data_IF_349235462129
#
_entry.id   IF_349235462129
#
_cell.length_a   1.000
_cell.length_b   1.000
_cell.length_c   1.000
_cell.angle_alpha   90.00
_cell.angle_beta   90.00
_cell.angle_gamma   90.00
#
_symmetry.space_group_name_H-M   'P 1'
#
loop_
_entity.id
_entity.type
_entity.pdbx_description
1 polymer ?
#
# COMPACT_ATOMS: atom_id res chain seq x y z
N UNK A 1 -0.19 -22.08 8.79
CA UNK A 1 -1.76 -22.11 7.54
C UNK A 1 -1.72 -24.12 7.50
N UNK A 2 -2.77 -24.72 7.19
CA UNK A 2 -3.05 -25.64 6.69
C UNK A 2 -2.56 -26.35 5.80
N UNK A 3 -1.74 -27.77 6.27
CA UNK A 3 -0.62 -28.21 5.07
C UNK A 3 -1.25 -27.99 3.38
N UNK A 4 -0.20 -27.84 2.71
CA UNK A 4 -0.77 -27.44 0.98
C UNK A 4 -1.26 -25.39 1.21
N UNK A 5 -1.60 -24.85 2.20
CA UNK A 5 -1.82 -23.34 2.25
C UNK A 5 -0.55 -22.46 2.14
N UNK A 6 -0.31 -21.94 1.04
CA UNK A 6 1.14 -20.48 1.05
C UNK A 6 0.46 -19.75 1.26
N UNK A 7 0.83 -19.27 2.75
CA UNK A 7 0.85 -17.80 3.07
C UNK A 7 1.69 -16.73 2.68
N UNK A 8 1.68 -15.40 1.86
CA UNK A 8 2.45 -14.69 2.25
C UNK A 8 3.01 -14.04 3.09
N UNK A 9 2.07 -13.97 4.19
CA UNK A 9 2.45 -13.67 5.46
C UNK A 9 3.09 -14.90 6.31
N UNK A 10 3.37 -16.29 6.11
CA UNK A 10 3.89 -16.95 6.99
C UNK A 10 5.25 -16.16 7.61
N UNK A 11 5.83 -15.68 6.32
CA UNK A 11 7.60 -15.02 6.91
C UNK A 11 7.04 -14.02 8.17
N UNK A 12 6.03 -13.63 8.32
CA UNK A 12 5.90 -12.68 9.77
C UNK A 12 5.95 -13.25 10.90
N UNK A 13 5.69 -14.70 10.92
CA UNK A 13 5.78 -15.63 12.05
C UNK A 13 6.47 -16.72 12.30
N UNK A 14 7.58 -16.46 11.53
CA UNK A 14 8.64 -17.71 11.46
C UNK A 14 9.18 -17.78 12.67
N UNK A 15 9.62 -16.47 13.60
CA UNK A 15 10.29 -16.79 15.20
C UNK A 15 9.27 -17.55 15.83
N UNK A 16 8.09 -18.12 15.64
CA UNK A 16 7.04 -18.70 16.60
C UNK A 16 7.81 -20.24 16.21
N UNK A 17 8.33 -20.05 17.51
CA UNK A 17 8.64 -21.58 18.40
C UNK A 17 7.88 -22.56 18.46
N UNK A 18 6.67 -22.51 19.26
CA UNK A 18 5.36 -23.13 19.78
C UNK A 18 4.22 -22.07 20.28
N UNK A 19 3.56 -22.35 20.07
CA UNK A 19 2.43 -21.80 20.81
C UNK A 19 1.73 -22.96 21.29
N UNK A 20 1.24 -22.37 23.00
CA UNK A 20 0.79 -22.73 24.56
C UNK A 20 -0.28 -22.21 24.50
N UNK A 21 -1.10 -23.27 25.33
CA UNK A 21 -2.44 -22.79 25.68
C UNK A 21 -2.82 -23.48 27.24
N UNK A 22 -2.22 -22.83 28.38
CA UNK A 22 -2.11 -23.12 29.70
C UNK A 22 -3.56 -23.50 30.26
N UNK A 23 -4.24 -22.63 30.06
CA UNK A 23 -5.78 -22.34 30.04
C UNK A 23 -6.50 -21.62 29.01
N UNK A 24 -8.11 -21.86 29.41
CA UNK A 24 -9.06 -21.05 28.51
C UNK A 24 -8.66 -19.54 28.25
N UNK A 25 -7.98 -19.04 28.70
CA UNK A 25 -7.59 -17.64 28.58
C UNK A 25 -6.35 -17.00 28.59
N UNK A 26 -5.45 -17.95 28.31
CA UNK A 26 -4.43 -17.69 28.06
C UNK A 26 -3.52 -18.32 26.91
N UNK A 27 -3.20 -17.72 26.29
CA UNK A 27 -2.23 -17.70 25.01
C UNK A 27 -0.87 -17.58 24.69
N UNK A 28 0.31 -18.40 25.09
CA UNK A 28 1.81 -17.90 24.80
C UNK A 28 2.35 -18.58 23.59
N UNK A 29 3.04 -17.56 22.90
CA UNK A 29 3.75 -17.53 22.17
C UNK A 29 5.02 -17.40 22.36
N UNK A 30 6.21 -18.80 22.03
CA UNK A 30 7.44 -19.10 22.69
C UNK A 30 7.95 -18.25 21.00
N UNK A 31 9.25 -17.80 21.37
CA UNK A 31 9.85 -16.91 20.10
C UNK A 31 11.25 -17.88 19.70
N UNK A 32 11.91 -18.29 19.09
CA UNK A 32 13.53 -18.61 18.56
C UNK A 32 14.43 -17.70 19.25
N UNK A 33 13.92 -16.35 18.81
CA UNK A 33 14.47 -15.12 19.41
C UNK A 33 13.64 -13.81 19.34
N UNK A 34 14.36 -12.97 20.12
CA UNK A 34 13.13 -11.78 20.81
C UNK A 34 13.22 -11.07 19.19
N UNK A 35 11.88 -10.75 19.04
CA UNK A 35 11.47 -9.64 17.68
C UNK A 35 10.33 -8.84 18.35
N UNK A 36 10.62 -7.50 18.49
CA UNK A 36 9.95 -6.76 19.12
C UNK A 36 8.84 -5.84 18.11
N UNK A 37 8.75 -6.63 16.82
CA UNK A 37 7.33 -6.24 15.84
C UNK A 37 6.77 -7.26 16.23
N UNK A 38 6.45 -8.15 17.42
CA UNK A 38 5.73 -9.53 16.98
C UNK A 38 4.61 -8.79 17.52
N UNK A 39 4.32 -8.21 18.41
CA UNK A 39 2.81 -7.38 18.92
C UNK A 39 2.05 -6.18 17.74
N UNK A 40 3.29 -5.77 16.76
CA UNK A 40 2.56 -4.99 15.71
C UNK A 40 2.26 -5.74 15.06
N UNK A 41 2.91 -7.70 14.48
CA UNK A 41 2.15 -8.30 13.51
C UNK A 41 0.82 -8.60 13.90
N UNK A 42 0.24 -8.70 15.27
CA UNK A 42 -0.94 -9.39 15.79
C UNK A 42 -2.03 -8.36 15.30
N UNK A 43 -1.47 -7.27 15.85
CA UNK A 43 -2.17 -6.23 15.36
C UNK A 43 -2.51 -5.80 14.13
N UNK A 44 -1.77 -6.12 13.03
CA UNK A 44 -1.87 -5.77 11.88
C UNK A 44 -3.43 -6.62 11.05
N UNK A 45 -4.20 -5.70 10.70
CA UNK A 45 -5.75 -6.10 10.40
C UNK A 45 -5.54 -7.29 8.74
N UNK A 46 -4.07 -7.64 8.95
CA UNK A 46 -4.20 -8.99 7.73
C UNK A 46 -3.95 -9.67 8.43
N UNK A 47 -3.26 -10.10 9.76
CA UNK A 47 -3.16 -11.41 10.75
C UNK A 47 -4.61 -11.78 11.19
N UNK A 48 -5.81 -11.71 11.07
CA UNK A 48 -6.96 -11.70 11.82
C UNK A 48 -6.91 -13.29 12.10
N UNK A 49 -7.21 -13.45 13.64
CA UNK A 49 -7.28 -14.72 14.35
C UNK A 49 -8.86 -15.38 13.73
N UNK A 50 -9.15 -16.70 13.40
CA UNK A 50 -10.28 -17.43 13.17
C UNK A 50 -10.70 -18.28 14.28
N UNK A 51 -11.91 -18.41 14.33
CA UNK A 51 -12.40 -19.21 14.93
C UNK A 51 -12.23 -20.99 14.23
N UNK A 52 -11.37 -21.53 15.78
CA UNK A 52 -11.25 -22.84 15.06
C UNK A 52 -11.78 -24.24 15.06
N UNK A 53 -13.45 -23.83 15.45
CA UNK A 53 -14.55 -24.13 15.18
C UNK A 53 -15.13 -24.24 14.00
N UNK A 54 -15.31 -23.15 13.60
CA UNK A 54 -15.59 -22.70 11.68
C UNK A 54 -14.46 -23.39 11.13
N UNK A 55 -13.59 -23.12 11.50
CA UNK A 55 -12.37 -23.81 10.65
C UNK A 55 -12.38 -25.32 10.68
N UNK A 56 -12.55 -26.26 11.63
CA UNK A 56 -12.41 -27.49 11.75
C UNK A 56 -13.81 -28.13 10.96
N UNK A 57 -14.74 -27.45 11.14
CA UNK A 57 -15.97 -27.39 10.37
C UNK A 57 -15.90 -27.07 9.03
N UNK A 58 -15.08 -26.42 8.26
CA UNK A 58 -14.94 -25.91 6.95
C UNK A 58 -13.74 -25.18 6.74
N UNK A 59 -12.56 -25.89 6.36
CA UNK A 59 -11.55 -25.11 6.32
C UNK A 59 -11.56 -24.01 5.29
N UNK A 60 -12.44 -23.94 4.42
CA UNK A 60 -12.85 -22.61 3.23
C UNK A 60 -13.71 -21.29 3.91
N UNK A 61 -14.11 -21.80 4.76
CA UNK A 61 -15.51 -20.70 5.98
C UNK A 61 -14.78 -19.41 5.71
N UNK A 62 -13.42 -18.77 5.56
CA UNK A 62 -13.24 -17.41 5.75
C UNK A 62 -13.49 -16.75 4.14
N UNK A 63 -13.26 -17.61 3.33
CA UNK A 63 -13.70 -17.07 1.98
C UNK A 63 -15.00 -16.89 1.64
N UNK A 64 -16.35 -17.27 2.51
CA UNK A 64 -17.62 -16.92 2.30
C UNK A 64 -18.45 -16.42 3.72
N UNK A 65 -17.64 -16.49 4.81
CA UNK A 65 -18.17 -15.81 6.04
C UNK A 65 -16.98 -15.21 7.01
N UNK A 66 -17.41 -14.76 7.86
CA UNK A 66 -16.97 -13.48 8.88
C UNK A 66 -17.22 -14.21 10.19
N UNK A 67 -16.49 -14.74 11.01
CA UNK A 67 -16.83 -15.07 12.59
C UNK A 67 -15.94 -14.63 13.25
N UNK A 68 -15.85 -13.21 13.74
CA UNK A 68 -15.05 -12.95 14.42
C UNK A 68 -15.50 -12.05 15.81
N UNK A 69 -14.35 -11.38 16.92
CA UNK A 69 -14.69 -11.05 17.96
C UNK A 69 -14.92 -9.12 17.76
N UNK A 70 -14.91 -9.02 16.85
CA UNK A 70 -15.10 -7.41 16.10
C UNK A 70 -16.70 -6.72 16.68
N UNK A 71 -16.30 -5.27 16.13
CA UNK A 71 -17.46 -4.48 16.71
C UNK A 71 -18.48 -4.60 15.89
N UNK A 72 -18.34 -5.04 14.82
CA UNK A 72 -19.44 -5.82 13.60
C UNK A 72 -19.78 -7.11 13.25
N UNK A 73 -20.69 -7.99 13.22
CA UNK A 73 -21.56 -8.89 12.84
C UNK A 73 -21.81 -8.93 11.49
N UNK A 74 -21.28 -9.95 10.87
CA UNK A 74 -20.97 -9.73 9.64
C UNK A 74 -22.36 -10.29 8.90
N UNK A 75 -23.11 -9.60 7.73
CA UNK A 75 -24.32 -9.87 7.14
C UNK A 75 -24.06 -10.57 5.78
N UNK A 76 -23.64 -9.67 4.89
CA UNK A 76 -23.73 -10.36 3.45
C UNK A 76 -22.17 -10.05 2.99
N UNK A 77 -21.22 -10.63 1.66
CA UNK A 77 -20.69 -10.25 1.19
C UNK A 77 -21.16 -10.87 -0.45
N UNK A 78 -21.37 -9.34 -1.34
CA UNK A 78 -22.20 -9.49 -2.37
C UNK A 78 -21.18 -9.25 -3.88
N UNK A 79 -20.02 -10.53 -4.22
CA UNK A 79 -19.04 -10.04 -4.84
C UNK A 79 -18.98 -9.53 -5.98
N UNK A 80 -18.12 -8.42 -5.89
CA UNK A 80 -18.12 -7.31 -6.59
C UNK A 80 -18.72 -5.92 -6.64
N UNK A 81 -19.72 -5.72 -5.52
CA UNK A 81 -20.67 -5.36 -5.03
C UNK A 81 -20.65 -4.80 -3.65
N UNK A 82 -20.36 -5.34 -2.41
CA UNK A 82 -20.55 -4.84 -1.08
C UNK A 82 -20.10 -5.64 -0.56
N UNK A 83 -20.26 -5.57 1.14
CA UNK A 83 -19.74 -6.10 2.01
C UNK A 83 -20.34 -5.20 3.20
N UNK A 84 -21.11 -5.68 3.72
CA UNK A 84 -22.20 -5.49 5.42
C UNK A 84 -22.22 -5.75 6.19
N UNK A 85 -22.26 -5.70 7.37
CA UNK A 85 -22.02 -5.44 8.65
C UNK A 85 -23.04 -4.74 9.18
N UNK A 86 -23.72 -5.30 10.80
CA UNK A 86 -24.03 -4.91 11.62
C UNK A 86 -23.60 -4.91 13.14
N UNK A 87 -24.07 -3.98 14.04
CA UNK A 87 -23.56 -3.93 15.31
C UNK A 87 -23.58 -4.82 16.03
N UNK A 88 -22.24 -5.15 16.54
CA UNK A 88 -22.41 -6.98 17.01
C UNK A 88 -22.91 -5.98 19.08
N UNK A 89 -23.92 -6.48 19.36
CA UNK A 89 -24.35 -6.10 20.39
C UNK A 89 -23.81 -6.59 21.88
N UNK A 90 -23.14 -7.69 21.51
CA UNK A 90 -21.68 -8.28 22.61
C UNK A 90 -20.53 -8.02 21.86
N UNK A 91 -20.29 -6.76 21.94
CA UNK A 91 -18.51 -5.95 21.93
C UNK A 91 -17.98 -5.71 23.09
N UNK A 92 -17.22 -6.41 23.26
CA UNK A 92 -16.39 -6.35 24.90
C UNK A 92 -16.11 -5.15 24.84
N UNK A 93 -15.95 -4.02 23.78
CA UNK A 93 -15.57 -2.38 24.15
C UNK A 93 -16.77 -1.89 24.80
N UNK A 94 -17.14 -1.59 25.89
CA UNK A 94 -18.63 -0.54 26.28
C UNK A 94 -18.71 0.57 25.50
N UNK A 95 -20.43 0.59 25.03
CA UNK A 95 -20.34 1.78 24.43
C UNK A 95 -19.72 1.73 22.67
N UNK A 96 -19.62 1.08 22.57
CA UNK A 96 -18.97 0.99 21.07
C UNK A 96 -19.53 -0.38 20.01
N UNK A 97 -19.72 -0.54 19.07
CA UNK A 97 -18.86 0.90 17.87
C UNK A 97 -20.85 1.34 17.82
N UNK A 98 -20.23 2.64 17.52
CA UNK A 98 -21.26 4.03 17.38
C UNK A 98 -22.43 4.12 16.69
N UNK A 99 -21.90 2.89 15.55
CA UNK A 99 -22.64 2.61 14.25
C UNK A 99 -23.33 1.99 14.58
N UNK A 100 -24.60 1.74 13.68
CA UNK A 100 -25.43 0.85 13.92
C UNK A 100 -25.47 -0.71 12.56
N UNK A 101 -24.76 -0.24 12.08
CA UNK A 101 -24.38 -1.16 10.95
C UNK A 101 -23.48 -0.13 9.60
N UNK A 102 -22.80 -0.91 8.71
CA UNK A 102 -21.64 -0.46 7.51
C UNK A 102 -22.26 -1.23 6.67
N UNK A 103 -21.86 -0.66 5.68
CA UNK A 103 -22.02 -1.16 3.98
C UNK A 103 -20.96 -0.51 3.18
N UNK A 104 -20.07 -1.31 2.88
CA UNK A 104 -18.66 -0.86 1.87
C UNK A 104 -18.47 -1.51 0.44
N UNK A 105 -19.40 -0.78 -0.02
CA UNK A 105 -19.65 -0.15 -1.59
C UNK A 105 -18.10 -1.00 -2.58
N UNK A 106 -18.33 -1.64 -3.46
CA UNK A 106 -16.86 -1.82 -4.51
C UNK A 106 -17.17 -1.06 -5.24
N UNK A 107 -16.20 0.01 -5.77
CA UNK A 107 -16.45 0.58 -7.27
C UNK A 107 -15.04 0.74 -7.64
N UNK A 108 -14.70 0.65 -9.11
CA UNK A 108 -13.13 0.97 -9.65
C UNK A 108 -13.38 2.36 -10.19
N UNK A 109 -14.62 3.13 -10.45
CA UNK A 109 -14.91 4.23 -11.51
C UNK A 109 -14.70 5.12 -10.45
N UNK A 110 -13.88 6.03 -10.65
CA UNK A 110 -13.59 7.48 -9.73
C UNK A 110 -14.57 8.45 -10.14
N UNK A 111 -15.25 8.60 -11.14
CA UNK A 111 -16.39 9.28 -11.25
C UNK A 111 -17.76 8.87 -10.50
N UNK A 112 -18.22 7.09 -10.81
CA UNK A 112 -19.43 6.74 -10.03
C UNK A 112 -19.02 6.95 -8.62
N UNK A 113 -17.73 6.56 -7.95
CA UNK A 113 -17.72 6.98 -6.33
C UNK A 113 -17.87 8.55 -5.91
N UNK A 114 -17.59 9.24 -6.49
CA UNK A 114 -17.67 10.91 -6.73
C UNK A 114 -19.67 11.12 -6.73
N UNK A 115 -19.87 10.95 -7.90
CA UNK A 115 -21.32 11.24 -8.32
C UNK A 115 -22.23 10.40 -6.63
N UNK A 116 -21.84 8.81 -6.09
CA UNK A 116 -22.41 8.90 -5.22
C UNK A 116 -22.17 9.23 -3.79
N UNK A 117 -20.82 9.76 -3.43
CA UNK A 117 -20.37 10.63 -2.77
C UNK A 117 -21.81 11.90 -1.93
N UNK A 118 -21.40 12.25 -3.21
CA UNK A 118 -22.09 14.20 -3.47
C UNK A 118 -23.87 13.83 -3.82
N UNK A 119 -24.10 12.80 -4.33
CA UNK A 119 -25.27 12.77 -4.11
C UNK A 119 -26.17 11.81 -2.87
N UNK A 120 -25.15 11.62 -1.73
CA UNK A 120 -25.44 10.97 -0.52
C UNK A 120 -25.39 9.45 -0.26
N UNK A 121 -25.40 9.29 -1.24
CA UNK A 121 -25.85 6.85 -1.45
C UNK A 121 -24.18 6.75 -0.71
N UNK A 122 -23.23 7.34 -0.47
CA UNK A 122 -22.04 6.92 0.64
C UNK A 122 -21.76 8.11 1.50
N UNK A 123 -21.52 7.83 2.40
CA UNK A 123 -20.93 8.82 3.32
C UNK A 123 -19.69 9.14 4.00
N UNK A 124 -19.07 8.35 2.85
CA UNK A 124 -17.31 8.06 3.27
C UNK A 124 -16.65 7.48 2.14
N UNK A 125 -15.58 8.19 2.05
CA UNK A 125 -14.56 7.79 0.58
C UNK A 125 -13.16 8.18 1.38
N UNK A 126 -12.46 7.11 1.64
CA UNK A 126 -11.23 6.44 2.67
C UNK A 126 -9.80 6.34 1.60
N UNK A 127 -10.35 5.89 0.34
CA UNK A 127 -8.84 5.65 -0.29
C UNK A 127 -8.11 7.34 -1.31
N UNK A 128 -8.75 7.75 -1.05
CA UNK A 128 -8.25 9.18 -1.11
C UNK A 128 -8.72 9.49 -2.32
N UNK A 129 -8.81 10.70 -3.16
CA UNK A 129 -8.75 11.45 -4.38
C UNK A 129 -8.32 12.30 -5.40
N UNK A 130 -8.01 12.90 -6.20
CA UNK A 130 -7.13 13.81 -7.18
C UNK A 130 -7.28 14.88 -6.59
N UNK A 131 -6.44 15.70 -6.15
CA UNK A 131 -6.44 17.02 -6.09
C UNK A 131 -7.75 17.80 -6.67
N UNK A 132 -7.77 17.47 -8.11
CA UNK A 132 -8.62 17.97 -8.87
C UNK A 132 -10.17 17.50 -8.27
N UNK A 133 -10.07 16.74 -8.12
CA UNK A 133 -11.43 16.18 -7.51
C UNK A 133 -12.01 16.47 -5.96
N UNK A 134 -10.96 16.50 -5.19
CA UNK A 134 -11.31 17.76 -3.96
C UNK A 134 -11.45 18.57 -4.32
N UNK A 135 -11.01 19.41 -5.19
CA UNK A 135 -11.16 20.72 -5.28
C UNK A 135 -13.03 20.87 -5.93
N UNK A 136 -13.17 20.14 -6.55
CA UNK A 136 -14.33 20.05 -6.98
C UNK A 136 -15.66 19.47 -6.39
N UNK A 137 -15.37 18.85 -5.53
CA UNK A 137 -16.23 18.41 -4.35
C UNK A 137 -16.36 19.02 -3.33
N UNK A 138 -15.62 20.24 -3.02
CA UNK A 138 -15.31 21.30 -2.27
C UNK A 138 -16.25 21.92 -2.89
N UNK A 139 -16.35 22.70 -4.04
CA UNK A 139 -16.48 23.38 -4.79
C UNK A 139 -18.45 23.20 -5.02
N UNK A 140 -18.51 21.64 -5.39
CA UNK A 140 -19.98 21.20 -5.12
C UNK A 140 -20.57 21.56 -3.71
N UNK A 141 -20.04 21.13 -2.94
CA UNK A 141 -20.84 20.39 -1.57
C UNK A 141 -20.57 21.18 -0.53
N UNK A 142 -19.50 22.17 -0.23
CA UNK A 142 -19.01 23.12 0.75
C UNK A 142 -19.51 22.28 2.37
N UNK A 143 -19.83 23.36 2.75
CA UNK A 143 -20.08 22.81 4.09
C UNK A 143 -20.27 21.31 4.53
N UNK A 144 -21.38 20.89 3.38
CA UNK A 144 -21.31 19.12 3.62
C UNK A 144 -20.36 18.27 3.82
N UNK A 145 -19.55 18.43 2.66
CA UNK A 145 -18.59 17.66 3.33
C UNK A 145 -16.64 18.34 3.66
N UNK A 146 -16.67 17.29 4.72
CA UNK A 146 -15.09 17.51 5.36
C UNK A 146 -14.09 16.58 4.39
N UNK A 147 -13.19 17.34 4.56
CA UNK A 147 -11.97 17.00 3.63
C UNK A 147 -10.63 16.56 5.04
N UNK A 148 -10.05 15.56 4.98
CA UNK A 148 -9.07 15.48 6.13
C UNK A 148 -7.98 14.74 5.18
N UNK A 149 -6.86 15.24 5.03
CA UNK A 149 -5.68 15.28 4.54
C UNK A 149 -4.49 14.59 5.26
N UNK A 150 -3.86 13.45 5.04
CA UNK A 150 -2.95 12.93 5.65
C UNK A 150 -1.43 13.07 4.91
N UNK A 151 -0.67 13.32 5.93
CA UNK A 151 0.52 13.91 5.09
C UNK A 151 1.60 12.69 4.54
N UNK A 152 1.33 11.51 4.66
CA UNK A 152 1.93 10.25 4.36
C UNK A 152 1.24 8.86 4.95
N UNK A 153 0.91 8.36 4.07
CA UNK A 153 0.63 7.17 4.17
C UNK A 153 0.84 6.01 4.17
N UNK A 154 1.60 5.94 2.93
CA UNK A 154 2.27 4.85 2.02
C UNK A 154 3.19 5.23 1.52
N UNK A 155 4.51 4.34 0.89
CA UNK A 155 5.49 4.67 -0.16
C UNK A 155 4.76 4.15 -1.14
N UNK A 156 5.05 4.67 -2.36
CA UNK A 156 5.20 3.91 -4.14
C UNK A 156 6.29 3.48 -4.09
N UNK A 157 6.51 2.12 -4.05
CA UNK A 157 7.57 1.16 -4.53
C UNK A 157 7.51 1.12 -5.93
N UNK A 158 8.88 0.68 -6.52
CA UNK A 158 9.26 -0.56 -7.24
C UNK A 158 9.97 -1.28 -7.11
N UNK A 159 9.89 -2.86 -7.13
CA UNK A 159 10.43 -4.09 -6.94
C UNK A 159 10.74 -4.57 -8.39
N UNK A 160 12.10 -4.60 -8.08
CA UNK A 160 13.00 -5.58 -9.05
C UNK A 160 13.05 -6.97 -8.44
N UNK A 161 13.29 -7.73 -9.69
CA UNK A 161 13.36 -9.17 -9.39
C UNK A 161 15.10 -9.20 -9.42
N UNK A 162 15.78 -9.27 -8.08
CA UNK A 162 16.72 -9.00 -8.00
C UNK A 162 17.60 -10.59 -8.30
N UNK A 163 16.73 -11.90 -8.52
CA UNK A 163 17.52 -12.74 -8.48
C UNK A 163 17.80 -13.22 -10.51
N UNK A 164 17.35 -12.36 -11.11
CA UNK A 164 17.17 -12.09 -12.42
C UNK A 164 17.72 -11.18 -13.39
N UNK A 165 18.55 -11.50 -14.45
CA UNK A 165 18.76 -10.30 -15.61
C UNK A 165 17.67 -9.45 -15.33
N UNK A 166 17.76 -8.74 -16.43
CA UNK A 166 18.91 -7.52 -15.63
C UNK A 166 19.14 -6.82 -14.38
N UNK A 167 18.37 -7.24 -13.83
CA UNK A 167 17.98 -6.38 -12.28
C UNK A 167 19.00 -7.18 -11.47
N UNK A 168 19.74 -8.35 -11.60
CA UNK A 168 20.87 -9.16 -10.64
C UNK A 168 21.82 -8.08 -10.44
N UNK A 169 22.06 -7.34 -11.77
CA UNK A 169 23.18 -6.48 -11.98
C UNK A 169 22.65 -4.69 -10.94
N UNK A 170 23.53 -4.80 -9.91
CA UNK A 170 23.42 -3.78 -9.12
C UNK A 170 23.81 -2.28 -10.08
N UNK A 171 24.56 -2.37 -10.53
CA UNK A 171 24.57 -1.34 -11.49
C UNK A 171 23.40 -0.50 -12.32
N UNK A 172 22.60 -1.64 -13.09
CA UNK A 172 21.04 -1.46 -13.52
C UNK A 172 20.29 -0.88 -12.78
N UNK A 173 20.60 -1.20 -11.73
CA UNK A 173 19.21 -1.09 -10.70
C UNK A 173 19.56 0.25 -10.10
N UNK A 174 21.31 0.43 -9.76
CA UNK A 174 21.58 2.02 -9.20
C UNK A 174 21.32 3.05 -10.44
N UNK A 175 21.51 2.24 -11.59
CA UNK A 175 20.91 3.80 -12.67
C UNK A 175 19.65 4.27 -12.73
N UNK A 176 18.50 2.83 -12.96
CA UNK A 176 17.14 3.30 -12.95
C UNK A 176 16.69 4.40 -11.72
N UNK A 177 17.26 4.12 -10.63
CA UNK A 177 17.23 4.60 -9.00
C UNK A 177 17.60 6.26 -9.43
N UNK A 178 18.68 6.41 -9.59
CA UNK A 178 19.49 7.34 -10.01
C UNK A 178 18.78 8.57 -11.22
N UNK A 179 18.27 7.98 -12.07
CA UNK A 179 17.19 8.56 -13.51
C UNK A 179 15.77 9.92 -12.92
N UNK A 180 15.67 8.89 -11.61
CA UNK A 180 14.44 9.88 -11.18
C UNK A 180 14.22 10.79 -10.31
N UNK A 181 13.41 11.75 -10.97
CA UNK A 181 13.76 13.05 -10.63
C UNK A 181 12.37 13.41 -9.46
N UNK A 182 13.11 13.21 -8.45
CA UNK A 182 12.07 12.90 -6.92
C UNK A 182 11.58 14.24 -6.66
N UNK A 183 12.53 15.24 -6.73
CA UNK A 183 12.07 16.37 -6.25
C UNK A 183 10.92 17.29 -7.15
N UNK A 184 11.64 17.55 -8.16
CA UNK A 184 10.92 17.66 -9.49
C UNK A 184 9.63 17.14 -9.81
N UNK A 185 9.89 15.99 -9.77
CA UNK A 185 8.63 14.87 -10.15
C UNK A 185 7.25 14.85 -8.90
N UNK A 186 7.81 15.06 -7.49
CA UNK A 186 6.99 14.94 -6.38
C UNK A 186 5.77 16.40 -6.60
N UNK A 187 6.27 17.30 -7.16
CA UNK A 187 5.67 18.65 -7.47
C UNK A 187 5.05 18.48 -8.59
N UNK A 188 5.06 17.80 -9.55
CA UNK A 188 4.15 17.72 -10.93
C UNK A 188 3.30 16.25 -10.15
N UNK A 189 3.33 15.08 -9.43
CA UNK A 189 3.01 14.11 -9.19
C UNK A 189 1.75 15.13 -8.21
N UNK A 190 2.04 15.60 -7.60
CA UNK A 190 1.25 16.36 -6.19
C UNK A 190 0.16 16.96 -6.89
N UNK A 191 0.40 17.77 -8.21
CA UNK A 191 -1.52 18.11 -9.21
C UNK A 191 -2.46 17.10 -9.24
N UNK A 192 -1.47 15.69 -9.73
CA UNK A 192 -2.64 14.80 -10.40
C UNK A 192 -2.86 13.38 -9.94
N UNK A 193 -1.98 13.30 -8.31
CA UNK A 193 -1.38 12.28 -7.48
C UNK A 193 -1.19 12.57 -6.30
N UNK A 194 -1.81 11.78 -5.39
CA UNK A 194 -1.33 11.80 -3.83
C UNK A 194 -0.24 11.55 -3.84
N UNK A 195 1.19 11.63 -4.81
CA UNK A 195 2.49 11.22 -4.70
C UNK A 195 2.91 12.96 -4.17
N UNK A 196 3.40 13.60 -3.06
CA UNK A 196 3.88 14.55 -2.98
C UNK A 196 4.63 15.33 -2.11
N UNK A 197 5.62 13.35 -1.44
CA UNK A 197 6.44 14.39 -0.61
C UNK A 197 7.59 13.29 -0.63
N UNK A 198 8.84 13.85 -0.82
CA UNK A 198 10.13 12.97 -0.98
C UNK A 198 10.82 12.62 0.10
N UNK A 199 11.13 11.13 0.53
CA UNK A 199 11.90 10.92 1.85
C UNK A 199 12.64 9.50 1.32
N UNK A 200 13.01 8.89 2.30
CA UNK A 200 13.42 7.76 2.61
C UNK A 200 12.24 6.62 2.97
N UNK A 201 13.01 5.51 3.54
CA UNK A 201 11.86 4.43 3.64
C UNK A 201 10.79 4.73 5.36
N UNK A 202 11.15 6.35 6.09
CA UNK A 202 10.64 6.86 6.84
C UNK A 202 10.35 7.66 6.35
N UNK A 203 8.99 8.16 6.73
CA UNK A 203 7.84 9.30 6.55
C UNK A 203 9.33 10.91 6.91
N UNK A 204 9.23 11.44 6.30
CA UNK A 204 9.54 13.04 6.69
C UNK A 204 8.35 13.28 7.84
N UNK A 205 9.55 14.30 8.48
CA UNK A 205 9.08 14.53 9.75
C UNK A 205 8.86 13.67 11.03
N UNK A 206 9.47 12.13 10.46
CA UNK A 206 9.62 11.52 11.93
C UNK A 206 11.24 11.66 12.32
N UNK A 207 11.08 11.47 14.32
CA UNK A 207 12.50 11.70 14.28
C UNK A 207 13.63 10.82 14.06
N UNK A 208 13.35 9.28 13.07
CA UNK A 208 13.99 8.47 11.99
C UNK A 208 14.21 8.82 10.69
N UNK A 209 13.68 9.68 10.57
CA UNK A 209 13.41 9.75 9.15
C UNK A 209 15.10 10.38 8.71
N UNK A 210 15.72 10.00 7.44
CA UNK A 210 16.84 11.27 6.91
C UNK A 210 16.56 12.36 6.88
N UNK A 211 16.95 13.04 7.32
CA UNK A 211 17.27 14.58 6.96
C UNK A 211 17.43 15.22 5.46
N UNK A 212 17.06 15.84 5.06
CA UNK A 212 17.18 16.20 2.95
C UNK A 212 18.72 16.63 3.39
N UNK A 213 19.35 17.16 4.11
CA UNK A 213 20.28 16.81 3.43
C UNK A 213 21.18 16.35 3.49
N UNK A 214 21.30 15.14 4.24
CA UNK A 214 21.74 13.71 4.27
C UNK A 214 21.19 12.85 2.79
N UNK A 215 19.91 13.00 2.72
CA UNK A 215 19.24 12.23 1.40
C UNK A 215 19.50 13.03 0.50
N UNK A 216 19.80 13.75 -0.10
CA UNK A 216 20.33 14.46 -1.48
C UNK A 216 21.73 13.46 -1.59
N UNK A 217 22.51 13.24 -0.99
CA UNK A 217 23.96 12.94 -0.71
C UNK A 217 23.61 11.32 -1.43
N UNK A 218 22.42 10.38 -0.97
CA UNK A 218 22.18 9.31 -1.38
C UNK A 218 21.91 9.11 -3.13
N UNK A 219 22.41 7.74 -3.59
CA UNK A 219 21.89 7.71 -5.07
C UNK A 219 20.43 7.88 -5.19
N UNK A 220 20.07 8.81 -6.08
CA UNK A 220 18.47 8.66 -6.55
C UNK A 220 18.11 9.56 -6.03
N UNK A 221 18.33 10.49 -5.06
CA UNK A 221 18.24 11.47 -4.17
C UNK A 221 18.87 12.95 -4.89
N UNK A 222 19.64 12.96 -5.72
CA UNK A 222 20.29 14.22 -6.33
C UNK A 222 19.35 15.03 -6.67
N UNK A 223 19.33 16.43 -6.64
CA UNK A 223 18.60 17.80 -7.01
C UNK A 223 19.25 18.15 -8.44
N UNK A 224 20.88 17.87 -9.03
CA UNK A 224 21.53 17.62 -10.41
C UNK A 224 20.93 16.57 -10.84
N UNK A 225 20.09 16.46 -11.86
CA UNK A 225 19.23 15.84 -12.65
C UNK A 225 20.40 15.24 -13.77
N UNK A 226 20.83 16.43 -14.38
CA UNK A 226 22.01 16.37 -15.39
C UNK A 226 22.92 15.29 -15.00
N UNK A 227 23.85 15.57 -13.94
CA UNK A 227 24.87 14.67 -13.30
C UNK A 227 24.51 13.57 -13.22
N UNK A 228 23.27 13.48 -12.08
CA UNK A 228 22.60 12.11 -12.70
C UNK A 228 22.33 11.28 -13.23
N UNK A 229 21.38 11.32 -14.41
CA UNK A 229 21.07 10.84 -15.76
C UNK A 229 23.04 10.78 -16.53
N UNK A 230 23.84 11.72 -16.22
CA UNK A 230 25.31 11.28 -17.14
C UNK A 230 25.64 9.96 -16.11
N UNK A 231 25.46 10.06 -14.60
CA UNK A 231 26.35 8.64 -14.13
C UNK A 231 25.43 7.82 -14.67
N UNK A 232 23.49 7.61 -14.81
CA UNK A 232 22.65 7.00 -14.77
C UNK A 232 23.51 5.67 -16.07
N UNK A 233 23.61 6.70 -16.82
CA UNK A 233 23.94 6.29 -18.68
C UNK A 233 25.34 5.54 -18.31
N UNK A 234 26.33 6.34 -17.44
CA UNK A 234 27.37 5.71 -17.26
C UNK A 234 27.27 4.03 -16.69
N UNK A 235 26.60 4.18 -15.71
CA UNK A 235 25.98 2.79 -14.84
C UNK A 235 25.70 1.56 -16.03
N UNK A 236 24.78 1.72 -16.97
CA UNK A 236 24.18 0.82 -17.63
C UNK A 236 25.29 0.98 -18.86
N UNK A 237 26.05 1.44 -19.38
CA UNK A 237 27.22 1.02 -20.50
C UNK A 237 28.20 0.10 -19.75
N UNK A 238 28.69 0.39 -18.39
CA UNK A 238 29.50 -0.27 -17.65
C UNK A 238 28.74 -1.86 -17.60
N UNK A 239 27.25 -1.89 -17.32
CA UNK A 239 26.66 -3.39 -17.34
C UNK A 239 26.43 -4.05 -18.50
N UNK A 240 26.82 -3.38 -19.48
CA UNK A 240 26.24 -3.56 -21.42
C UNK A 240 24.83 -3.79 -21.34
N UNK A 241 23.96 -2.53 -21.00
CA UNK A 241 22.54 -2.65 -20.73
C UNK A 241 22.58 -1.12 -21.20
N UNK A 242 23.07 -0.63 -22.28
CA UNK A 242 22.98 0.45 -22.88
C UNK A 242 21.78 0.78 -23.49
N UNK A 243 20.86 -0.37 -24.35
CA UNK A 243 19.54 -0.64 -24.85
C UNK A 243 18.57 -1.30 -24.06
N UNK A 244 18.72 -1.17 -22.75
CA UNK A 244 17.77 -1.72 -21.87
C UNK A 244 16.34 -1.49 -22.29
N UNK A 245 15.88 -2.83 -22.15
CA UNK A 245 14.44 -3.18 -22.59
C UNK A 245 13.30 -3.82 -21.62
N UNK A 246 12.25 -3.37 -20.78
CA UNK A 246 11.69 -4.15 -20.29
C UNK A 246 10.40 -3.89 -19.97
N UNK A 247 9.67 -4.77 -19.02
CA UNK A 247 7.63 -4.40 -18.59
C UNK A 247 7.80 -4.29 -17.70
N UNK A 248 7.46 -2.90 -17.18
CA UNK A 248 6.95 -2.44 -15.86
C UNK A 248 5.29 -2.77 -15.57
N UNK A 249 4.90 -3.89 -14.70
CA UNK A 249 3.81 -3.93 -14.57
C UNK A 249 3.14 -3.22 -13.26
N UNK A 250 2.36 -2.91 -13.37
CA UNK A 250 1.87 -1.89 -12.54
C UNK A 250 0.30 -1.94 -12.19
N UNK A 251 -0.99 -1.45 -11.03
CA UNK A 251 -2.06 -1.68 -11.23
C UNK A 251 -2.89 -0.36 -11.74
N UNK A 252 -4.08 -0.94 -12.57
CA UNK A 252 -4.56 -0.55 -13.36
C UNK A 252 -5.50 0.33 -12.46
N UNK A 253 -4.78 1.30 -11.61
CA UNK A 253 -5.91 1.95 -11.24
C UNK A 253 -5.17 3.63 -11.42
N UNK A 254 -6.51 4.80 -10.93
CA UNK A 254 -6.28 5.72 -11.20
C UNK A 254 -5.22 6.89 -10.55
N UNK A 255 -5.21 6.36 -9.16
CA UNK A 255 -4.47 6.97 -8.06
C UNK A 255 -3.92 5.84 -7.47
N UNK A 256 -2.78 5.83 -7.06
CA UNK A 256 -1.69 6.21 -7.08
C UNK A 256 -0.69 6.02 -8.60
N UNK A 257 -1.46 4.69 -8.78
CA UNK A 257 -0.45 3.98 -9.59
C UNK A 257 -0.08 4.60 -11.35
N UNK A 258 -1.09 4.61 -12.08
CA UNK A 258 -1.47 4.84 -13.32
C UNK A 258 -0.24 6.75 -13.34
N UNK A 259 -0.92 7.52 -12.72
CA UNK A 259 0.50 8.49 -13.04
C UNK A 259 1.58 8.25 -12.57
N UNK A 260 1.88 7.41 -11.49
CA UNK A 260 3.41 7.06 -10.86
C UNK A 260 4.39 6.38 -12.22
N UNK A 261 3.40 5.66 -12.76
CA UNK A 261 3.82 4.38 -14.14
C UNK A 261 4.16 5.10 -14.66
N UNK A 262 3.59 6.43 -15.59
CA UNK A 262 3.87 7.01 -16.98
C UNK A 262 4.82 7.87 -16.23
N UNK A 263 5.13 8.54 -15.22
CA UNK A 263 6.04 9.08 -15.12
C UNK A 263 7.19 8.42 -14.99
N UNK A 264 7.51 7.47 -14.01
CA UNK A 264 8.67 6.41 -14.07
C UNK A 264 8.99 5.94 -15.52
N UNK A 265 8.34 5.68 -16.49
CA UNK A 265 8.37 5.63 -17.92
C UNK A 265 9.61 6.54 -18.83
N UNK A 266 8.88 7.68 -18.72
CA UNK A 266 9.64 8.99 -19.08
C UNK A 266 10.70 9.07 -18.35
N UNK A 267 10.64 9.12 -17.12
CA UNK A 267 12.03 9.12 -16.45
C UNK A 267 12.96 8.32 -16.81
N UNK A 268 13.20 7.70 -16.88
CA UNK A 268 13.88 6.21 -17.57
C UNK A 268 14.01 6.03 -18.83
N UNK A 269 13.73 6.64 -20.17
CA UNK A 269 13.31 7.35 -21.44
C UNK A 269 14.40 8.31 -21.17
N UNK A 270 14.65 9.17 -20.20
CA UNK A 270 15.47 10.25 -20.80
C UNK A 270 16.90 9.60 -20.54
N UNK A 271 16.98 8.46 -20.03
CA UNK A 271 18.62 8.01 -19.77
C UNK A 271 18.76 6.42 -20.73
N UNK A 272 17.90 6.57 -21.98
CA UNK A 272 18.03 5.97 -23.21
C UNK A 272 17.30 4.21 -22.63
N UNK A 273 16.45 3.90 -21.86
CA UNK A 273 15.80 2.87 -21.37
C UNK A 273 14.13 2.97 -21.63
N UNK A 274 14.13 2.01 -22.25
CA UNK A 274 12.52 1.32 -23.46
C UNK A 274 11.70 0.42 -22.01
N UNK A 275 11.05 1.03 -21.73
CA UNK A 275 9.56 0.65 -20.72
C UNK A 275 8.63 0.42 -21.38
N UNK A 276 7.71 -0.91 -21.54
CA UNK A 276 6.48 -1.51 -21.80
C UNK A 276 5.63 -1.22 -20.57
N UNK A 277 4.79 -0.46 -20.31
CA UNK A 277 4.09 -0.55 -18.91
C UNK A 277 2.93 -0.93 -19.57
N UNK A 278 2.37 -2.03 -18.86
CA UNK A 278 1.48 -2.57 -18.94
C UNK A 278 0.68 -2.62 -17.66
N UNK A 279 -0.92 -2.71 -17.40
CA UNK A 279 -1.71 -2.48 -16.44
C UNK A 279 -2.86 -3.45 -16.42
#
# INVERSE_FOLDING_TARGET
>A
PPQGVVSNRRATFADIESIETPNPTTVVFKLSKANSSMLDHFASPWNTVYSAKDLAADPNFPRTKINGTGPFTFVEHVKGSHVAGKRNENYFKKGLPYLDSYRGIFTLQAAAMLNALQGGQVLAEFRGVSPADRDRMVAAMGDKLRVEESSWTLNLLVLFNTEKPPFNDVRVRRALLMAIDRWGGSQGLAKISTLRAVGGVVRPGSPLATPEAELVKLPGFSKDMKAARAEARRLLKEAGQEKLKFVLWNRNLAMPYTPAGIFLVDQWRQIGVEVEHKQ
#
